data_IF_385829440745
#
_entry.id   IF_385829440745
#
_cell.length_a   1.000
_cell.length_b   1.000
_cell.length_c   1.000
_cell.angle_alpha   90.00
_cell.angle_beta   90.00
_cell.angle_gamma   90.00
#
_symmetry.space_group_name_H-M   'P 1'
#
loop_
_entity.id
_entity.type
_entity.pdbx_description
1 polymer ?
#
# COMPACT_ATOMS: atom_id res chain seq x y z
N UNK A 1 -44.05 -3.33 15.74
CA UNK A 1 -43.72 -3.28 16.72
C UNK A 1 -42.15 -4.21 16.55
N UNK A 2 -41.24 -3.00 15.71
CA UNK A 2 -40.11 -3.76 15.12
C UNK A 2 -38.55 -3.78 15.74
N UNK A 3 -37.98 -4.68 16.92
CA UNK A 3 -37.57 -4.45 17.59
C UNK A 3 -36.09 -4.33 16.70
N UNK A 4 -35.27 -3.04 17.23
CA UNK A 4 -34.40 -2.47 16.27
C UNK A 4 -32.72 -3.10 17.50
N UNK A 5 -32.41 -4.23 16.23
CA UNK A 5 -31.47 -4.61 16.89
C UNK A 5 -30.39 -3.99 17.26
N UNK A 6 -30.02 -3.54 18.52
CA UNK A 6 -28.76 -2.59 18.93
C UNK A 6 -27.58 -3.81 18.62
N UNK A 7 -26.99 -3.20 17.43
CA UNK A 7 -25.61 -4.03 17.03
C UNK A 7 -24.70 -3.23 18.77
N UNK A 8 -23.98 -4.16 18.95
CA UNK A 8 -22.98 -3.89 20.05
C UNK A 8 -21.66 -2.85 19.39
N UNK A 9 -21.27 -2.12 19.84
CA UNK A 9 -20.55 -0.96 19.21
C UNK A 9 -19.11 -1.89 20.05
N UNK A 10 -18.03 -1.47 19.01
CA UNK A 10 -16.88 -1.75 18.86
C UNK A 10 -16.15 -1.01 20.14
N UNK A 11 -14.91 -1.42 20.40
CA UNK A 11 -14.17 -0.96 21.60
C UNK A 11 -13.65 0.32 21.54
N UNK A 12 -13.20 0.74 20.55
CA UNK A 12 -13.27 2.22 19.72
C UNK A 12 -14.41 3.32 19.61
N UNK A 13 -15.77 2.72 19.58
CA UNK A 13 -17.08 3.29 18.97
C UNK A 13 -17.48 3.16 20.59
N UNK A 14 -17.11 2.62 21.71
CA UNK A 14 -17.35 2.87 23.29
C UNK A 14 -16.93 3.78 23.71
N UNK A 15 -15.01 3.77 23.47
CA UNK A 15 -14.63 4.70 23.78
C UNK A 15 -14.66 6.23 23.37
N UNK A 16 -15.05 6.23 21.73
CA UNK A 16 -15.74 7.70 21.26
C UNK A 16 -16.54 8.50 22.10
N UNK A 17 -17.87 7.28 22.52
CA UNK A 17 -19.35 7.77 23.07
C UNK A 17 -18.45 8.11 24.61
N UNK A 18 -17.65 7.41 25.25
CA UNK A 18 -17.65 8.24 26.68
C UNK A 18 -16.74 9.24 26.39
N UNK A 19 -15.86 9.11 25.54
CA UNK A 19 -15.15 11.03 25.41
C UNK A 19 -16.11 12.04 25.24
N UNK A 20 -17.58 11.46 24.29
CA UNK A 20 -18.05 12.71 24.38
C UNK A 20 -19.41 12.78 25.41
N UNK A 21 -19.23 11.85 25.91
CA UNK A 21 -20.04 12.14 27.42
C UNK A 21 -19.20 12.89 28.81
N UNK A 22 -18.27 12.60 28.14
CA UNK A 22 -17.18 13.23 29.39
C UNK A 22 -16.86 14.63 29.21
N UNK A 23 -17.33 15.43 27.76
CA UNK A 23 -17.04 16.72 28.22
C UNK A 23 -17.92 17.54 28.61
N UNK A 24 -17.52 18.61 29.12
CA UNK A 24 -18.38 19.58 30.56
C UNK A 24 -19.63 19.89 29.81
N UNK A 25 -20.71 19.99 30.29
CA UNK A 25 -21.97 20.26 29.82
C UNK A 25 -21.87 21.74 29.62
N UNK A 26 -21.86 22.66 28.78
CA UNK A 26 -21.85 24.40 28.61
C UNK A 26 -22.91 24.42 29.53
N UNK A 27 -21.90 25.70 30.75
CA UNK A 27 -23.36 26.07 31.39
C UNK A 27 -23.58 27.29 30.20
N UNK A 28 -25.25 27.39 30.54
CA UNK A 28 -26.09 28.15 30.06
C UNK A 28 -25.71 29.52 30.60
N UNK A 29 -25.21 30.72 29.48
CA UNK A 29 -24.66 32.10 30.43
C UNK A 29 -26.03 32.34 31.02
N UNK A 30 -25.92 33.41 31.65
CA UNK A 30 -27.21 33.49 32.40
C UNK A 30 -27.97 34.55 31.65
N UNK A 31 -27.08 35.50 30.74
CA UNK A 31 -27.30 36.57 30.48
C UNK A 31 -28.09 35.85 28.78
N UNK A 32 -27.56 35.01 28.49
CA UNK A 32 -28.90 34.75 27.01
C UNK A 32 -29.90 33.91 27.84
N UNK A 33 -30.48 33.22 28.66
CA UNK A 33 -31.49 33.15 29.16
C UNK A 33 -32.50 34.06 29.98
N UNK A 34 -32.08 35.28 30.56
CA UNK A 34 -32.67 36.67 30.53
C UNK A 34 -32.74 36.75 29.00
N UNK A 35 -31.83 37.34 28.06
CA UNK A 35 -32.38 37.73 27.00
C UNK A 35 -33.25 36.91 26.37
N UNK A 36 -33.57 35.54 26.40
CA UNK A 36 -34.27 34.58 25.79
C UNK A 36 -35.76 34.57 26.24
N UNK A 37 -35.32 34.83 27.60
CA UNK A 37 -37.14 34.87 28.16
C UNK A 37 -37.90 36.39 28.06
N UNK A 38 -36.93 37.43 28.04
CA UNK A 38 -37.11 39.03 27.88
C UNK A 38 -37.62 38.96 26.27
N UNK A 39 -37.03 38.44 25.50
CA UNK A 39 -37.85 37.95 23.32
C UNK A 39 -38.81 36.90 23.38
N UNK A 40 -38.93 35.93 24.91
CA UNK A 40 -40.01 35.22 24.62
C UNK A 40 -41.48 36.10 24.96
N UNK A 41 -41.27 37.04 25.97
CA UNK A 41 -42.58 37.55 26.66
C UNK A 41 -42.96 38.67 26.00
N UNK A 42 -41.92 39.48 25.73
CA UNK A 42 -41.94 40.88 24.64
C UNK A 42 -42.79 40.11 23.34
N UNK A 43 -42.97 39.03 22.92
CA UNK A 43 -43.35 38.40 22.05
C UNK A 43 -42.14 38.94 20.32
N UNK A 44 -41.40 39.42 20.72
CA UNK A 44 -40.27 39.36 19.84
C UNK A 44 -39.56 38.47 19.27
N UNK A 45 -39.90 37.18 19.95
CA UNK A 45 -40.16 35.51 19.39
C UNK A 45 -41.50 35.62 18.30
N UNK A 46 -41.03 36.45 17.46
CA UNK A 46 -41.95 36.31 16.24
C UNK A 46 -41.19 35.33 15.73
N UNK A 47 -41.85 33.78 15.40
CA UNK A 47 -41.03 32.79 14.55
C UNK A 47 -40.34 33.30 13.32
N UNK A 48 -39.18 33.46 13.79
CA UNK A 48 -38.26 33.65 12.59
C UNK A 48 -38.81 32.54 11.25
N UNK A 49 -39.41 32.60 10.46
CA UNK A 49 -39.73 32.44 9.50
C UNK A 49 -38.83 32.63 8.55
N UNK A 50 -38.03 32.25 8.21
CA UNK A 50 -37.02 33.32 7.76
C UNK A 50 -37.86 33.70 6.14
N UNK A 51 -38.19 35.01 6.50
CA UNK A 51 -38.77 35.31 5.12
C UNK A 51 -37.81 35.36 4.23
N UNK A 52 -37.55 34.15 3.16
CA UNK A 52 -37.43 34.50 2.28
C UNK A 52 -37.49 35.21 1.60
N UNK A 53 -36.59 36.38 1.07
CA UNK A 53 -36.57 37.25 0.06
C UNK A 53 -36.88 36.31 -1.20
N UNK A 54 -38.14 36.62 -2.53
CA UNK A 54 -38.19 35.42 -3.78
C UNK A 54 -37.70 35.78 -4.90
N UNK A 55 -36.72 36.22 -4.05
CA UNK A 55 -35.29 36.88 -5.34
C UNK A 55 -34.55 35.69 -6.16
N UNK A 56 -34.01 34.70 -5.59
CA UNK A 56 -33.25 33.71 -5.72
C UNK A 56 -33.03 32.06 -5.54
N UNK A 57 -34.45 31.46 -5.44
CA UNK A 57 -34.40 29.86 -5.50
C UNK A 57 -34.04 29.66 -6.65
N UNK A 58 -33.88 29.72 -7.84
CA UNK A 58 -33.36 29.29 -9.00
C UNK A 58 -31.95 28.96 -8.73
N UNK A 59 -31.22 30.00 -7.80
CA UNK A 59 -29.66 29.94 -7.82
C UNK A 59 -29.30 28.71 -7.14
N UNK A 60 -29.97 28.99 -5.71
CA UNK A 60 -29.58 27.68 -4.40
C UNK A 60 -30.39 26.52 -4.56
N UNK A 61 -31.05 25.98 -5.77
CA UNK A 61 -31.13 24.69 -6.47
C UNK A 61 -30.30 24.19 -6.87
N UNK A 62 -28.99 24.69 -7.80
CA UNK A 62 -27.85 24.51 -8.75
C UNK A 62 -26.89 24.12 -7.74
N UNK A 63 -26.69 24.77 -6.87
CA UNK A 63 -24.99 24.42 -6.26
C UNK A 63 -25.20 23.42 -5.23
N UNK A 64 -26.91 22.79 -4.90
CA UNK A 64 -27.03 21.64 -4.31
C UNK A 64 -26.75 20.55 -5.03
N UNK A 65 -26.79 20.38 -6.44
CA UNK A 65 -26.80 19.56 -6.82
C UNK A 65 -25.23 19.66 -7.82
N UNK A 66 -24.15 20.73 -7.63
CA UNK A 66 -23.35 20.70 -8.11
C UNK A 66 -21.72 20.63 -7.46
N UNK A 67 -22.66 20.03 -5.83
CA UNK A 67 -21.42 20.04 -5.06
C UNK A 67 -20.88 18.33 -4.66
N UNK A 68 -21.80 17.11 -4.95
CA UNK A 68 -20.94 16.06 -5.12
C UNK A 68 -20.45 15.60 -6.99
N UNK A 69 -20.39 16.22 -7.91
CA UNK A 69 -19.59 16.49 -9.04
C UNK A 69 -18.41 17.02 -8.27
N UNK A 70 -18.20 17.89 -8.07
CA UNK A 70 -16.83 18.30 -7.39
C UNK A 70 -16.23 17.95 -6.28
N UNK A 71 -17.32 17.12 -5.39
CA UNK A 71 -16.35 16.25 -4.89
C UNK A 71 -15.33 15.16 -5.19
N UNK A 72 -16.45 14.45 -6.20
CA UNK A 72 -15.99 13.27 -6.75
C UNK A 72 -14.77 13.21 -7.72
N UNK A 73 -15.22 14.75 -8.70
CA UNK A 73 -14.12 15.44 -9.05
C UNK A 73 -12.43 15.70 -8.55
N UNK A 74 -12.46 16.07 -7.32
CA UNK A 74 -11.40 16.40 -5.97
C UNK A 74 -11.06 15.18 -5.80
N UNK A 75 -11.84 14.23 -5.43
CA UNK A 75 -11.28 12.77 -5.11
C UNK A 75 -10.59 11.70 -6.39
N UNK A 76 -11.44 12.03 -7.60
CA UNK A 76 -10.48 11.49 -8.90
C UNK A 76 -8.85 12.23 -8.99
N UNK A 77 -8.62 13.53 -9.11
CA UNK A 77 -7.64 14.45 -8.92
C UNK A 77 -6.91 13.88 -8.18
N UNK A 78 -7.34 13.60 -6.96
CA UNK A 78 -6.18 13.22 -5.48
C UNK A 78 -5.92 11.84 -5.81
N UNK A 79 -6.56 10.71 -6.58
CA UNK A 79 -6.34 9.58 -6.47
C UNK A 79 -5.14 9.56 -7.75
N UNK A 80 -5.23 10.01 -8.93
CA UNK A 80 -4.54 10.20 -9.94
C UNK A 80 -3.36 10.61 -9.77
N UNK A 81 -3.27 11.59 -8.82
CA UNK A 81 -2.21 12.14 -8.29
C UNK A 81 -1.33 11.70 -7.02
N UNK A 82 -2.03 10.79 -6.09
CA UNK A 82 -1.39 10.28 -5.54
C UNK A 82 -0.69 8.67 -5.83
N UNK A 83 -0.90 8.30 -7.47
CA UNK A 83 -0.20 7.38 -7.87
C UNK A 83 1.34 7.18 -7.70
N UNK A 84 2.15 6.39 -7.39
CA UNK A 84 3.32 6.02 -7.72
C UNK A 84 4.17 6.01 -9.06
N UNK A 85 5.12 6.07 -9.07
CA UNK A 85 5.85 5.92 -10.46
C UNK A 85 5.43 4.60 -10.70
N UNK A 86 5.20 4.87 -12.28
CA UNK A 86 4.67 3.14 -12.89
C UNK A 86 6.31 2.62 -13.07
N UNK A 87 5.64 0.92 -12.97
CA UNK A 87 6.81 0.36 -13.24
C UNK A 87 7.48 0.49 -14.39
N UNK A 88 8.91 0.76 -14.86
CA UNK A 88 9.69 0.35 -15.90
C UNK A 88 10.38 -1.07 -15.51
N UNK A 89 10.63 -1.01 -16.94
CA UNK A 89 11.87 -2.51 -17.40
C UNK A 89 13.06 -1.94 -17.75
N UNK A 90 14.17 -2.61 -16.55
CA UNK A 90 15.09 -1.51 -16.53
C UNK A 90 16.51 -2.91 -17.35
N UNK A 91 15.77 -3.76 -16.95
CA UNK A 91 17.05 -4.74 -17.75
C UNK A 91 16.28 -6.14 -17.50
N UNK A 92 16.48 -7.08 -19.01
CA UNK A 92 15.88 -8.10 -19.50
C UNK A 92 17.14 -9.13 -19.48
N UNK A 93 17.07 -10.23 -19.61
CA UNK A 93 18.29 -11.19 -19.76
C UNK A 93 18.01 -12.40 -19.67
N UNK A 94 18.80 -13.15 -20.53
CA UNK A 94 18.28 -14.83 -21.36
C UNK A 94 17.55 -14.97 -22.35
N UNK A 95 16.99 -16.14 -22.78
CA UNK A 95 16.19 -16.03 -23.64
C UNK A 95 14.57 -16.79 -23.07
N UNK A 96 13.94 -16.99 -24.13
CA UNK A 96 12.63 -17.64 -23.68
C UNK A 96 11.24 -16.92 -24.37
N UNK A 97 10.17 -17.44 -23.48
CA UNK A 97 9.04 -16.62 -23.66
C UNK A 97 8.31 -16.42 -22.32
N UNK A 98 7.79 -15.24 -21.59
CA UNK A 98 7.20 -14.98 -20.53
C UNK A 98 6.01 -15.19 -20.82
N UNK A 99 5.03 -15.62 -19.88
CA UNK A 99 3.28 -15.10 -19.97
C UNK A 99 2.60 -14.52 -18.67
N UNK A 100 2.54 -13.14 -19.54
CA UNK A 100 2.02 -12.22 -18.82
C UNK A 100 0.61 -12.10 -19.03
N UNK A 101 -0.06 -11.94 -17.62
CA UNK A 101 -1.96 -12.58 -17.48
C UNK A 101 -2.08 -13.03 -19.04
N UNK A 102 -1.79 -14.47 -18.55
CA UNK A 102 -1.90 -15.89 -19.80
C UNK A 102 -1.22 -15.15 -21.25
N UNK A 103 -0.70 -14.35 -21.34
CA UNK A 103 0.02 -13.89 -23.26
C UNK A 103 0.96 -13.66 -23.02
N UNK A 104 1.58 -15.08 -23.74
CA UNK A 104 3.06 -15.06 -24.19
C UNK A 104 4.09 -13.66 -25.18
N UNK A 105 4.90 -14.07 -24.36
CA UNK A 105 5.72 -12.60 -24.88
C UNK A 105 7.07 -13.16 -25.34
N UNK A 106 7.52 -13.04 -26.09
CA UNK A 106 9.14 -13.35 -26.07
C UNK A 106 10.06 -12.60 -25.40
N UNK A 107 10.89 -12.94 -24.70
CA UNK A 107 11.60 -12.22 -24.20
C UNK A 107 12.60 -10.90 -24.77
N UNK A 108 12.92 -11.44 -26.19
CA UNK A 108 13.48 -10.02 -26.93
C UNK A 108 12.65 -8.96 -27.74
N UNK A 109 11.43 -9.36 -26.97
CA UNK A 109 10.41 -8.11 -27.42
C UNK A 109 10.27 -7.22 -25.82
N UNK A 110 11.03 -6.41 -25.69
CA UNK A 110 11.05 -5.84 -24.27
C UNK A 110 10.30 -4.63 -24.17
N UNK A 111 9.72 -3.92 -25.50
CA UNK A 111 8.89 -2.91 -25.41
C UNK A 111 7.32 -3.52 -25.14
N UNK A 112 7.41 -4.48 -25.78
CA UNK A 112 5.58 -5.51 -25.36
C UNK A 112 6.10 -5.86 -23.72
N UNK A 113 6.87 -6.70 -23.54
CA UNK A 113 6.95 -6.56 -21.97
C UNK A 113 7.16 -5.47 -21.20
N UNK A 114 7.30 -4.19 -21.36
CA UNK A 114 7.56 -3.49 -20.70
C UNK A 114 5.71 -2.50 -20.77
N UNK A 115 5.10 -3.10 -21.42
CA UNK A 115 3.79 -2.51 -22.08
C UNK A 115 2.79 -3.52 -20.80
N UNK A 116 3.32 -5.08 -21.16
CA UNK A 116 2.10 -5.68 -20.43
C UNK A 116 2.62 -5.94 -18.74
N UNK A 117 3.63 -5.75 -18.26
CA UNK A 117 4.06 -5.19 -17.39
C UNK A 117 3.40 -4.19 -16.16
N UNK A 118 2.40 -4.31 -15.28
CA UNK A 118 1.29 -3.34 -15.01
C UNK A 118 1.32 -3.84 -13.34
N UNK A 119 0.77 -2.99 -12.57
CA UNK A 119 0.44 -3.43 -11.42
C UNK A 119 -0.51 -4.63 -11.19
N UNK A 120 -0.28 -5.75 -10.37
CA UNK A 120 -1.23 -6.74 -10.21
C UNK A 120 -1.21 -7.56 -11.39
N UNK A 121 -0.23 -7.09 -12.35
CA UNK A 121 0.07 -7.95 -13.61
C UNK A 121 0.44 -9.69 -13.12
N UNK A 122 -0.18 -11.00 -13.48
CA UNK A 122 0.14 -12.18 -13.11
C UNK A 122 1.29 -12.11 -14.24
N UNK A 123 2.79 -12.96 -13.89
CA UNK A 123 3.77 -13.23 -15.00
C UNK A 123 4.26 -14.04 -14.27
N UNK A 124 4.49 -15.34 -15.57
CA UNK A 124 5.05 -16.39 -14.97
C UNK A 124 6.85 -16.00 -16.19
N UNK A 125 7.74 -16.38 -15.49
CA UNK A 125 9.20 -16.55 -15.95
C UNK A 125 9.53 -17.75 -16.37
N UNK A 126 10.61 -17.55 -17.34
CA UNK A 126 10.65 -18.68 -17.77
C UNK A 126 12.21 -18.94 -17.30
N UNK A 127 12.81 -20.15 -16.60
CA UNK A 127 14.00 -20.86 -16.30
C UNK A 127 15.48 -20.28 -17.00
N UNK A 128 15.90 -19.89 -15.96
CA UNK A 128 17.40 -19.29 -17.04
C UNK A 128 17.68 -17.88 -17.61
N UNK A 129 16.34 -17.36 -17.50
CA UNK A 129 16.20 -15.39 -17.47
C UNK A 129 15.69 -14.95 -16.25
N UNK A 130 16.27 -13.70 -16.27
CA UNK A 130 15.14 -12.53 -15.16
C UNK A 130 14.95 -11.11 -16.09
N UNK A 131 14.26 -10.79 -15.21
CA UNK A 131 13.90 -9.36 -15.54
C UNK A 131 13.62 -8.87 -14.47
N UNK A 132 14.20 -7.42 -14.18
CA UNK A 132 14.32 -6.06 -13.40
C UNK A 132 13.41 -5.00 -13.82
N UNK A 133 12.33 -4.89 -12.90
CA UNK A 133 11.22 -3.77 -12.81
C UNK A 133 11.83 -3.19 -11.72
N UNK A 134 11.72 -1.41 -12.15
CA UNK A 134 11.76 -0.36 -11.22
C UNK A 134 10.43 0.82 -10.66
N UNK A 135 10.21 0.88 -9.87
CA UNK A 135 9.54 1.90 -9.72
C UNK A 135 10.19 3.33 -8.52
N UNK A 136 10.47 4.09 -9.40
CA UNK A 136 11.92 4.62 -9.45
C UNK A 136 11.91 5.38 -8.23
N UNK A 137 13.38 5.72 -7.53
CA UNK A 137 13.53 5.85 -6.52
C UNK A 137 12.84 5.29 -5.06
N UNK A 138 11.74 4.68 -5.08
CA UNK A 138 10.83 3.57 -4.16
C UNK A 138 11.84 2.01 -4.82
N UNK A 139 11.17 1.32 -5.27
CA UNK A 139 11.56 -0.10 -5.52
C UNK A 139 12.13 -0.81 -6.28
N UNK A 140 13.02 -1.54 -6.44
CA UNK A 140 13.36 -2.61 -7.45
C UNK A 140 13.11 -3.86 -7.15
N UNK A 141 12.58 -4.90 -8.14
CA UNK A 141 12.18 -6.22 -8.05
C UNK A 141 12.80 -6.97 -9.44
N UNK A 142 13.58 -7.88 -8.70
CA UNK A 142 14.03 -8.27 -9.72
C UNK A 142 13.24 -10.29 -10.01
N UNK A 143 13.09 -10.98 -10.95
CA UNK A 143 11.96 -11.56 -11.07
C UNK A 143 13.36 -12.78 -11.34
N UNK A 144 13.38 -14.13 -11.61
CA UNK A 144 14.46 -14.91 -11.80
C UNK A 144 13.89 -16.26 -12.20
N UNK A 145 13.84 -16.91 -12.96
CA UNK A 145 14.13 -18.18 -12.94
C UNK A 145 12.52 -18.88 -13.46
N UNK A 146 12.17 -19.59 -12.75
CA UNK A 146 10.89 -20.42 -13.32
C UNK A 146 10.09 -20.19 -12.28
N UNK A 147 9.98 -18.72 -12.51
CA UNK A 147 8.56 -17.69 -11.33
C UNK A 147 7.32 -17.46 -11.86
N UNK A 148 6.57 -18.04 -10.48
CA UNK A 148 5.21 -17.26 -10.98
C UNK A 148 4.88 -16.56 -9.87
N UNK A 149 4.37 -15.06 -10.25
CA UNK A 149 4.53 -14.07 -9.67
C UNK A 149 3.51 -13.13 -9.79
N UNK A 150 2.79 -12.54 -8.61
CA UNK A 150 1.88 -11.17 -9.02
C UNK A 150 2.84 -9.63 -8.85
N UNK A 151 2.82 -8.89 -10.28
CA UNK A 151 3.72 -7.16 -9.83
C UNK A 151 3.11 -6.74 -8.97
N UNK A 152 4.03 -6.09 -7.84
CA UNK A 152 3.44 -5.21 -6.55
C UNK A 152 2.91 -4.10 -7.33
N UNK A 153 1.85 -3.39 -6.87
CA UNK A 153 1.71 -2.19 -6.74
C UNK A 153 2.54 -1.72 -6.60
N UNK A 154 2.81 -0.19 -6.99
CA UNK A 154 4.14 0.57 -6.67
C UNK A 154 3.62 1.84 -5.25
N UNK A 155 3.90 1.71 -4.64
CA UNK A 155 3.77 2.65 -3.77
C UNK A 155 2.94 3.96 -3.72
N UNK A 156 1.88 4.74 -3.06
CA UNK A 156 1.40 6.06 -3.45
C UNK A 156 2.42 6.77 -2.53
N UNK A 157 2.36 7.72 -3.10
CA UNK A 157 2.89 9.32 -2.94
C UNK A 157 2.72 9.61 -1.69
N UNK A 158 1.83 9.79 -1.25
CA UNK A 158 1.20 10.55 0.09
C UNK A 158 0.26 9.20 1.25
N UNK A 159 -0.69 8.88 0.59
CA UNK A 159 -1.41 7.40 1.54
C UNK A 159 -1.47 6.39 0.21
N UNK A 160 -2.07 5.53 0.95
CA UNK A 160 -1.99 4.39 0.25
C UNK A 160 -0.67 3.70 0.11
N UNK A 161 0.14 3.86 1.13
CA UNK A 161 1.24 3.23 1.12
C UNK A 161 1.75 1.72 1.26
N UNK A 162 0.48 0.77 1.44
CA UNK A 162 0.88 -0.25 1.31
C UNK A 162 0.89 -1.08 0.20
N UNK A 163 2.29 -1.81 0.16
CA UNK A 163 1.70 -2.59 -1.23
C UNK A 163 2.19 -4.18 -1.03
N UNK A 164 1.50 -5.31 -1.60
CA UNK A 164 1.44 -5.78 -2.09
C UNK A 164 2.41 -6.93 -3.07
N UNK A 165 3.00 -7.77 -2.91
CA UNK A 165 3.23 -8.86 -4.34
C UNK A 165 2.61 -10.08 -3.34
N UNK A 166 2.64 -11.25 -4.52
CA UNK A 166 2.07 -12.77 -4.33
C UNK A 166 3.29 -13.52 -5.09
N UNK A 167 3.90 -14.76 -4.87
CA UNK A 167 5.19 -15.35 -5.19
C UNK A 167 4.24 -16.52 -4.97
N UNK A 168 3.74 -17.59 -5.86
CA UNK A 168 3.57 -18.73 -6.09
C UNK A 168 4.81 -19.67 -6.53
N UNK A 169 5.37 -19.42 -6.97
CA UNK A 169 6.84 -20.25 -7.16
C UNK A 169 7.88 -19.74 -8.01
N UNK A 170 9.41 -20.29 -7.77
CA UNK A 170 10.36 -19.50 -7.61
C UNK A 170 10.67 -18.33 -6.84
N UNK A 171 11.46 -17.62 -7.55
CA UNK A 171 12.36 -16.09 -6.45
C UNK A 171 11.75 -15.14 -7.00
N UNK A 172 12.06 -14.03 -6.10
CA UNK A 172 11.99 -12.74 -6.09
C UNK A 172 12.84 -11.94 -5.12
N UNK A 173 14.04 -11.13 -5.86
CA UNK A 173 15.10 -10.36 -5.35
C UNK A 173 13.98 -8.92 -5.08
N UNK A 174 14.73 -8.01 -3.92
CA UNK A 174 14.01 -6.96 -3.69
C UNK A 174 14.59 -6.10 -2.99
N UNK A 175 15.06 -4.40 -3.23
CA UNK A 175 15.28 -3.87 -2.99
C UNK A 175 14.75 -2.29 -2.44
N UNK A 176 14.47 -1.48 -1.63
CA UNK A 176 13.39 -0.27 -1.03
C UNK A 176 14.87 0.77 -1.88
N UNK A 177 14.25 1.55 -2.24
CA UNK A 177 14.87 3.38 -2.40
C UNK A 177 14.64 4.55 -1.19
N UNK A 178 14.90 5.51 -1.51
CA UNK A 178 14.76 6.52 -0.11
C UNK A 178 13.26 6.90 -0.04
N UNK A 179 12.46 7.07 -1.64
CA UNK A 179 11.07 7.18 -1.95
C UNK A 179 10.29 5.80 -0.97
N UNK A 180 10.66 4.98 -0.99
CA UNK A 180 10.15 4.07 0.28
C UNK A 180 9.63 4.05 1.61
N UNK A 181 10.48 5.02 2.21
CA UNK A 181 10.30 5.53 3.27
C UNK A 181 8.65 5.68 3.74
N UNK A 182 8.48 5.02 4.84
CA UNK A 182 6.69 5.19 5.84
C UNK A 182 6.13 4.31 4.74
N UNK A 183 6.36 3.32 3.76
CA UNK A 183 5.80 2.53 3.03
C UNK A 183 6.06 1.05 3.74
N UNK A 184 5.24 0.14 3.17
CA UNK A 184 5.36 -1.17 3.71
C UNK A 184 4.91 -2.06 2.76
N UNK A 185 5.51 -2.98 2.14
CA UNK A 185 5.60 -4.28 1.20
C UNK A 185 5.46 -5.38 1.89
N UNK A 186 4.31 -6.19 1.77
CA UNK A 186 4.31 -7.34 1.88
C UNK A 186 3.66 -8.22 0.86
N UNK A 187 4.80 -9.34 0.71
CA UNK A 187 4.53 -10.43 -0.23
C UNK A 187 4.29 -11.91 0.58
N UNK A 188 3.56 -12.29 -0.28
CA UNK A 188 2.81 -13.34 0.44
C UNK A 188 2.99 -14.49 -0.62
N UNK A 189 3.73 -15.76 0.00
CA UNK A 189 3.72 -16.47 -0.51
C UNK A 189 2.95 -17.68 -0.01
N UNK A 190 2.68 -19.21 -0.82
CA UNK A 190 1.43 -20.01 -0.34
C UNK A 190 2.03 -20.49 1.24
N UNK A 191 3.22 -20.37 1.60
CA UNK A 191 3.73 -20.79 2.73
C UNK A 191 3.78 -19.69 4.23
N UNK A 192 3.91 -18.67 3.47
CA UNK A 192 4.72 -17.52 4.31
C UNK A 192 3.90 -15.65 4.05
N UNK A 193 4.46 -15.47 5.04
CA UNK A 193 3.82 -14.11 4.88
C UNK A 193 5.23 -12.80 5.12
N UNK A 194 5.47 -12.36 4.18
CA UNK A 194 6.59 -11.38 4.63
C UNK A 194 6.80 -9.75 4.75
N UNK A 195 6.99 -9.67 5.00
CA UNK A 195 6.47 -8.06 5.93
C UNK A 195 8.00 -6.80 5.81
N UNK A 196 8.08 -5.80 4.97
CA UNK A 196 9.59 -5.28 4.33
C UNK A 196 9.02 -3.75 4.99
N UNK A 197 9.83 -3.02 5.63
CA UNK A 197 10.12 -2.04 6.17
C UNK A 197 11.27 -1.46 5.57
N UNK A 198 11.59 -1.45 4.39
CA UNK A 198 12.82 -0.61 3.64
C UNK A 198 14.25 -1.64 4.18
N UNK A 199 14.77 -1.77 3.05
CA UNK A 199 15.44 -3.79 3.20
C UNK A 199 16.13 -3.91 1.39
N UNK A 200 17.28 -4.84 1.30
CA UNK A 200 17.33 -5.85 0.69
C UNK A 200 17.33 -7.30 1.01
N UNK A 201 16.27 -7.72 0.89
CA UNK A 201 16.04 -8.88 0.61
C UNK A 201 15.77 -10.04 -0.56
N UNK A 202 15.68 -11.15 -0.52
CA UNK A 202 15.51 -12.33 -1.26
C UNK A 202 13.96 -13.09 -0.94
N UNK A 203 13.43 -13.78 -1.29
CA UNK A 203 12.00 -14.61 -0.84
C UNK A 203 11.93 -15.67 -2.53
N UNK A 204 12.62 -17.00 -1.88
CA UNK A 204 12.45 -18.59 -2.79
C UNK A 204 11.26 -19.26 -2.28
N UNK A 205 10.09 -19.11 -2.91
CA UNK A 205 9.27 -20.36 -3.36
C UNK A 205 9.78 -21.63 -3.69
N UNK A 206 9.98 -22.58 -2.88
CA UNK A 206 10.49 -23.85 -3.16
C UNK A 206 9.46 -24.28 -3.26
N UNK A 207 9.45 -25.87 -3.45
CA UNK A 207 8.19 -27.15 -3.40
C UNK A 207 8.47 -27.59 -1.75
N UNK A 208 9.30 -27.43 -1.00
CA UNK A 208 9.40 -27.76 0.40
C UNK A 208 8.86 -26.39 1.79
N UNK A 209 8.68 -24.93 1.15
CA UNK A 209 8.74 -23.60 1.39
C UNK A 209 9.41 -22.88 1.29
N UNK A 210 9.02 -21.53 1.79
CA UNK A 210 9.58 -20.34 1.36
C UNK A 210 11.11 -19.97 2.50
N UNK A 211 12.08 -19.78 2.17
CA UNK A 211 13.19 -18.84 2.15
C UNK A 211 13.23 -17.50 2.06
N UNK A 212 13.34 -16.42 3.09
CA UNK A 212 13.69 -15.15 3.27
C UNK A 212 14.83 -15.07 3.55
N UNK A 213 16.00 -14.23 2.74
CA UNK A 213 17.10 -13.80 2.99
C UNK A 213 17.17 -12.34 3.02
N UNK A 214 17.76 -12.02 4.19
CA UNK A 214 18.31 -10.47 4.49
C UNK A 214 19.43 -9.60 4.23
N UNK A 215 19.57 -8.97 2.79
CA UNK A 215 20.68 -8.77 3.29
C UNK A 215 21.17 -7.26 3.94
N UNK A 216 19.99 -6.34 4.05
CA UNK A 216 20.23 -5.48 4.61
C UNK A 216 19.25 -4.57 5.42
N UNK A 217 19.11 -4.68 6.77
CA UNK A 217 17.77 -4.02 7.55
C UNK A 217 17.24 -5.18 8.25
N UNK A 218 16.10 -4.90 8.17
CA UNK A 218 15.27 -5.76 8.92
C UNK A 218 13.72 -6.04 8.04
N UNK A 219 13.67 -7.75 7.96
CA UNK A 219 11.97 -7.82 7.95
C UNK A 219 11.39 -8.66 8.72
N UNK A 220 9.95 -8.70 8.67
CA UNK A 220 8.97 -9.67 9.76
C UNK A 220 8.76 -10.86 8.74
N UNK A 221 8.75 -11.95 9.03
CA UNK A 221 8.51 -13.47 8.11
C UNK A 221 7.69 -14.49 9.32
N UNK A 222 6.74 -14.98 8.93
CA UNK A 222 5.57 -16.02 9.62
C UNK A 222 5.38 -16.68 8.69
N UNK A 223 4.75 -17.71 9.10
CA UNK A 223 3.46 -18.45 8.52
C UNK A 223 2.43 -17.66 8.24
N UNK A 224 1.51 -17.97 7.23
CA UNK A 224 0.42 -17.48 6.45
C UNK A 224 -0.87 -17.78 7.71
N UNK A 225 -1.18 -16.21 8.36
CA UNK A 225 -1.81 -15.96 9.77
C UNK A 225 -1.31 -16.45 10.86
N UNK A 226 0.11 -16.77 11.25
CA UNK A 226 1.05 -17.00 12.21
C UNK A 226 1.17 -15.53 12.74
N UNK A 227 2.10 -16.25 13.90
CA UNK A 227 3.03 -15.21 14.15
C UNK A 227 4.82 -14.77 13.75
N UNK A 228 4.73 -13.85 13.41
CA UNK A 228 5.56 -13.20 12.47
C UNK A 228 7.13 -12.88 13.44
N UNK A 229 8.51 -12.98 13.01
CA UNK A 229 9.47 -13.22 13.72
C UNK A 229 10.58 -11.92 13.28
N UNK A 230 11.18 -11.51 13.63
CA UNK A 230 11.75 -10.43 13.14
C UNK A 230 13.40 -11.51 12.25
N UNK A 231 13.59 -11.13 11.43
CA UNK A 231 14.68 -11.58 10.29
C UNK A 231 15.53 -10.38 10.19
N UNK A 232 16.87 -10.66 10.96
CA UNK A 232 18.17 -9.90 10.81
C UNK A 232 19.09 -9.57 9.66
N UNK A 233 19.76 -8.43 9.17
CA UNK A 233 20.75 -8.49 8.34
C UNK A 233 21.69 -10.08 8.63
N UNK A 234 22.03 -10.32 6.84
CA UNK A 234 22.97 -11.52 7.16
C UNK A 234 22.25 -12.86 7.47
N UNK A 235 20.88 -12.79 8.10
CA UNK A 235 20.09 -14.12 7.90
C UNK A 235 19.10 -14.64 6.94
N UNK A 236 18.88 -15.58 7.26
CA UNK A 236 17.74 -15.99 6.63
C UNK A 236 16.25 -16.80 7.41
N UNK A 237 14.89 -16.42 7.15
CA UNK A 237 14.13 -17.72 7.38
C UNK A 237 13.72 -18.36 6.80
N UNK A 238 13.55 -19.80 7.05
CA UNK A 238 12.69 -20.89 6.17
C UNK A 238 11.47 -21.57 6.77
N UNK A 239 10.47 -21.12 5.99
CA UNK A 239 8.68 -21.55 6.43
C UNK A 239 8.40 -22.18 5.79
N UNK A 240 8.26 -23.57 6.40
CA UNK A 240 8.02 -25.46 5.63
C UNK A 240 6.32 -24.83 5.68
N UNK A 241 6.06 -25.84 4.17
CA UNK A 241 4.96 -26.31 3.70
C UNK A 241 4.56 -27.03 4.59
N UNK A 242 4.95 -28.16 5.28
CA UNK A 242 4.60 -29.25 6.11
C UNK A 242 4.10 -28.82 7.32
N UNK A 243 4.47 -27.05 7.75
CA UNK A 243 3.73 -26.62 8.80
C UNK A 243 4.74 -26.96 10.21
N UNK A 244 6.10 -27.46 9.72
CA UNK A 244 7.07 -27.68 10.84
C UNK A 244 7.58 -26.23 11.55
N UNK A 245 8.54 -25.93 12.70
CA UNK A 245 8.82 -24.94 12.95
C UNK A 245 9.39 -24.39 12.28
N UNK A 246 9.36 -22.75 11.46
CA UNK A 246 10.51 -22.43 11.22
C UNK A 246 11.80 -22.28 11.64
N UNK A 247 13.08 -22.12 10.37
CA UNK A 247 14.53 -21.98 10.66
C UNK A 247 15.07 -21.05 10.47
N UNK A 248 15.44 -20.45 11.28
CA UNK A 248 16.89 -19.41 10.83
C UNK A 248 18.26 -20.11 11.01
N UNK A 249 18.72 -19.28 9.53
CA UNK A 249 20.23 -19.45 9.68
C UNK A 249 20.95 -18.37 8.72
N UNK A 250 22.16 -18.63 8.92
CA UNK A 250 22.84 -17.64 8.13
C UNK A 250 22.51 -18.02 6.68
N UNK A 251 22.49 -16.24 6.10
CA UNK A 251 22.23 -16.34 4.71
C UNK A 251 23.42 -17.16 3.88
N UNK A 252 22.45 -17.58 2.81
CA UNK A 252 23.34 -18.44 1.87
C UNK A 252 24.19 -17.65 1.12
N UNK A 253 25.99 -17.84 0.97
CA UNK A 253 26.65 -17.10 0.27
C UNK A 253 25.95 -16.42 -1.32
N UNK A 254 25.92 -17.54 -2.23
CA UNK A 254 24.96 -17.00 -3.45
C UNK A 254 24.13 -16.04 -3.64
N UNK A 255 23.45 -15.86 -2.25
CA UNK A 255 22.00 -14.87 -2.50
C UNK A 255 22.98 -13.78 -1.81
N UNK A 256 23.16 -13.93 -1.05
CA UNK A 256 24.25 -12.46 -0.41
C UNK A 256 25.09 -11.53 -2.21
N UNK A 257 25.52 -12.02 -2.61
CA UNK A 257 26.18 -11.61 -4.17
C UNK A 257 25.18 -11.17 -4.87
N UNK A 258 23.81 -12.08 -5.11
CA UNK A 258 23.06 -11.62 -6.37
C UNK A 258 22.29 -10.12 -5.20
N UNK A 259 22.16 -10.34 -4.25
CA UNK A 259 21.19 -9.38 -3.70
C UNK A 259 22.28 -8.03 -3.48
N UNK A 260 23.92 -8.65 -3.27
CA UNK A 260 24.56 -7.35 -2.67
C UNK A 260 24.46 -6.51 -5.17
N UNK A 261 24.35 -6.74 -5.93
CA UNK A 261 24.71 -6.62 -7.07
C UNK A 261 23.36 -5.87 -7.25
N UNK A 262 21.92 -6.33 -7.31
CA UNK A 262 20.58 -5.72 -7.35
C UNK A 262 20.54 -4.19 -6.24
N UNK A 263 21.41 -4.45 -5.55
CA UNK A 263 21.41 -2.93 -4.66
C UNK A 263 22.30 -2.13 -5.46
N UNK A 264 23.39 -2.79 -5.85
CA UNK A 264 24.58 -1.79 -6.29
C UNK A 264 23.85 -0.87 -7.51
N UNK A 265 23.00 -1.67 -8.58
CA UNK A 265 22.33 -1.22 -9.70
C UNK A 265 21.34 -0.08 -9.03
N UNK A 266 20.24 -0.53 -8.49
CA UNK A 266 19.18 0.23 -7.79
C UNK A 266 19.75 1.63 -7.80
N UNK A 267 20.97 1.21 -6.93
CA UNK A 267 22.04 3.19 -6.51
C UNK A 267 22.28 3.37 -7.39
N UNK A 268 22.19 2.73 -8.71
CA UNK A 268 23.10 4.04 -9.57
C UNK A 268 21.85 4.35 -10.64
N UNK A 269 20.65 3.22 -10.64
CA UNK A 269 19.31 3.91 -11.34
C UNK A 269 18.75 5.06 -10.43
N UNK A 270 19.29 5.47 -8.90
CA UNK A 270 18.58 6.26 -8.33
C UNK A 270 19.07 7.94 -9.05
N UNK A 271 18.33 9.09 -9.50
CA UNK A 271 18.20 9.82 -9.82
C UNK A 271 19.42 10.84 -9.18
N UNK A 272 20.22 11.12 -9.27
CA UNK A 272 21.41 12.34 -9.14
C UNK A 272 20.23 13.05 -8.37
N UNK A 273 20.72 13.25 -7.52
CA UNK A 273 19.88 14.19 -6.15
C UNK A 273 20.08 15.46 -6.72
N UNK A 274 18.89 16.06 -7.15
CA UNK A 274 19.20 17.54 -7.39
C UNK A 274 19.52 18.37 -6.90
N UNK A 275 20.40 18.62 -6.77
CA UNK A 275 21.20 19.30 -5.60
C UNK A 275 20.28 20.53 -4.60
N UNK A 276 20.73 21.28 -3.54
CA UNK A 276 19.66 21.71 -3.00
C UNK A 276 19.16 22.56 -3.22
N UNK A 277 17.80 23.04 -3.53
CA UNK A 277 17.17 24.28 -4.22
C UNK A 277 17.45 25.39 -3.05
N UNK A 278 18.25 26.30 -3.52
CA UNK A 278 18.98 27.19 -2.49
C UNK A 278 17.69 28.27 -2.70
#
# INVERSE_FOLDING_TARGET
MTDTHTRPLGHDEARARDAVRALPRPEADAGFRERLRSEFASGRIEAAHPRLAGGGRARRAVVWLAAPVAAAALLLAVSVLNQGPRWRVTAVSGEGIAVVDRRAVPLGHVEELARRIHAGAEVEWPAGASIEITSPGALAVEIEGETLTRVPTPPGRWFGREVAAGLSRGELRITTGPAFRGARLVVRTPEASVEVVGTTLGVICEPQGTCVCVLEGRVRVGPLGGAMAAVEQGRLRYTFRDGRPPVDAEMRPVERVELARLRLRHRADAPARSGPVQ
#
